data_IF_955294385108
#
_entry.id   IF_955294385108
#
_cell.length_a   1.000
_cell.length_b   1.000
_cell.length_c   1.000
_cell.angle_alpha   90.00
_cell.angle_beta   90.00
_cell.angle_gamma   90.00
#
_symmetry.space_group_name_H-M   'P 1'
#
loop_
_entity.id
_entity.type
_entity.pdbx_description
1 polymer ?
#
# COMPACT_ATOMS: atom_id res chain seq x y z
N UNK A 1 -6.44 -13.10 21.72
CA UNK A 1 -7.58 -13.82 21.07
C UNK A 1 -8.76 -13.76 22.11
N UNK A 2 -10.08 -13.17 22.59
CA UNK A 2 -11.24 -13.54 22.32
C UNK A 2 -11.44 -14.84 22.11
N UNK A 3 -11.99 -15.87 23.31
CA UNK A 3 -12.22 -17.40 22.60
C UNK A 3 -13.49 -17.41 22.54
N UNK A 4 -14.58 -17.46 21.69
CA UNK A 4 -15.65 -17.30 22.11
C UNK A 4 -16.21 -18.65 22.32
N UNK A 5 -16.50 -19.12 23.61
CA UNK A 5 -17.27 -20.12 23.87
C UNK A 5 -18.32 -20.58 23.73
N UNK A 6 -18.89 -19.66 23.00
CA UNK A 6 -20.51 -19.61 22.60
C UNK A 6 -21.67 -21.07 22.57
N UNK A 7 -22.09 -21.65 23.27
CA UNK A 7 -22.87 -22.68 23.38
C UNK A 7 -24.27 -22.42 22.46
N UNK A 8 -24.68 -23.56 21.65
CA UNK A 8 -25.89 -23.52 20.57
C UNK A 8 -26.88 -22.61 21.26
N UNK A 9 -27.31 -23.32 22.25
CA UNK A 9 -28.58 -22.39 22.73
C UNK A 9 -28.02 -20.76 23.36
N UNK A 10 -27.31 -20.47 23.87
CA UNK A 10 -26.92 -19.00 23.75
C UNK A 10 -26.65 -18.02 22.11
N UNK A 11 -26.64 -18.91 20.71
CA UNK A 11 -26.79 -18.08 19.48
C UNK A 11 -28.19 -18.08 19.10
N UNK A 12 -29.26 -18.60 19.87
CA UNK A 12 -30.31 -18.13 19.78
C UNK A 12 -30.68 -17.03 20.57
N UNK A 13 -30.05 -16.30 21.37
CA UNK A 13 -30.19 -14.83 21.92
C UNK A 13 -29.62 -14.11 20.48
N UNK A 14 -30.91 -13.06 19.71
CA UNK A 14 -30.55 -12.07 18.93
C UNK A 14 -29.38 -11.23 19.22
N UNK A 15 -28.44 -11.32 20.41
CA UNK A 15 -27.93 -10.08 21.09
C UNK A 15 -26.47 -11.24 20.49
N UNK A 16 -26.21 -12.23 20.92
CA UNK A 16 -25.07 -13.03 20.32
C UNK A 16 -25.16 -12.85 18.71
N UNK A 17 -26.18 -12.95 18.31
CA UNK A 17 -25.68 -12.85 16.76
C UNK A 17 -25.08 -11.41 16.42
N UNK A 18 -25.79 -10.61 16.99
CA UNK A 18 -25.48 -9.36 16.68
C UNK A 18 -23.82 -8.83 17.02
N UNK A 19 -24.08 -9.16 18.28
CA UNK A 19 -22.07 -9.14 18.55
C UNK A 19 -21.51 -10.32 17.82
N UNK A 20 -21.39 -11.29 16.69
CA UNK A 20 -20.92 -11.80 16.32
C UNK A 20 -20.64 -11.52 14.50
N UNK A 21 -21.53 -10.49 13.93
CA UNK A 21 -21.67 -9.44 13.11
C UNK A 21 -20.99 -8.03 13.57
N UNK A 22 -20.67 -7.77 14.74
CA UNK A 22 -19.93 -6.67 14.84
C UNK A 22 -18.29 -7.15 14.70
N UNK A 23 -18.42 -8.06 15.06
CA UNK A 23 -17.08 -8.73 15.37
C UNK A 23 -16.39 -9.33 13.85
N UNK A 24 -17.16 -9.53 13.17
CA UNK A 24 -17.06 -9.88 11.77
C UNK A 24 -17.13 -8.37 10.87
N UNK A 25 -17.70 -7.37 11.11
CA UNK A 25 -17.77 -6.25 10.35
C UNK A 25 -16.37 -5.91 11.29
N UNK A 26 -16.16 -5.52 12.17
CA UNK A 26 -14.59 -5.50 13.02
C UNK A 26 -13.48 -5.81 12.49
N UNK A 27 -13.41 -7.35 12.04
CA UNK A 27 -12.56 -7.77 10.77
C UNK A 27 -12.23 -7.68 10.03
N UNK A 28 -13.17 -7.26 9.06
CA UNK A 28 -13.33 -6.83 7.82
C UNK A 28 -12.50 -5.59 7.55
N UNK A 29 -12.96 -4.54 8.52
CA UNK A 29 -12.60 -3.42 8.87
C UNK A 29 -10.54 -2.92 8.82
N UNK A 30 -10.31 -4.16 9.65
CA UNK A 30 -9.08 -4.21 10.13
C UNK A 30 -8.21 -4.67 8.84
N UNK A 31 -8.97 -5.74 8.02
CA UNK A 31 -8.19 -6.13 6.27
C UNK A 31 -8.00 -4.86 5.76
N UNK A 32 -9.12 -4.47 5.54
CA UNK A 32 -9.14 -2.67 4.47
C UNK A 32 -8.05 -1.98 5.26
N UNK A 33 -7.93 -1.61 6.19
CA UNK A 33 -7.09 -0.65 6.60
C UNK A 33 -5.69 -1.18 6.36
N UNK A 34 -5.43 -2.42 6.31
CA UNK A 34 -4.13 -3.06 6.50
C UNK A 34 -3.55 -2.90 4.99
N UNK A 35 -4.82 -3.03 4.37
CA UNK A 35 -4.47 -3.33 2.49
C UNK A 35 -4.29 -1.65 2.09
N UNK A 36 -4.84 -0.79 3.09
CA UNK A 36 -4.98 0.55 2.35
C UNK A 36 -3.54 0.99 2.98
N UNK A 37 -2.57 0.75 4.05
CA UNK A 37 -1.41 1.17 4.27
C UNK A 37 -0.72 0.33 3.47
N UNK A 38 -0.41 -0.84 2.81
CA UNK A 38 0.61 -1.35 1.83
C UNK A 38 0.16 -0.53 0.24
N UNK A 39 -1.15 -0.57 0.18
CA UNK A 39 -1.33 0.33 -1.19
C UNK A 39 0.17 1.80 -0.80
N UNK A 40 -0.38 2.84 -0.22
CA UNK A 40 0.04 3.66 0.37
C UNK A 40 1.89 3.42 0.02
N UNK A 41 2.32 2.34 0.76
CA UNK A 41 3.23 2.34 0.52
C UNK A 41 4.18 1.77 -1.10
N UNK A 42 2.76 1.59 -1.73
CA UNK A 42 3.52 1.03 -2.86
C UNK A 42 3.61 2.17 -3.91
N UNK A 43 2.69 3.51 -3.21
CA UNK A 43 2.86 4.55 -3.91
C UNK A 43 3.91 5.82 -3.47
N UNK A 44 4.10 5.24 -2.35
CA UNK A 44 5.72 6.24 -1.67
C UNK A 44 6.85 5.77 -2.50
N UNK A 45 6.90 4.27 -2.71
CA UNK A 45 7.61 3.55 -3.19
C UNK A 45 7.97 3.96 -4.87
N UNK A 46 7.07 3.64 -5.54
CA UNK A 46 6.37 4.37 -7.23
C UNK A 46 7.19 5.64 -6.93
N UNK A 47 6.82 6.47 -6.30
CA UNK A 47 7.13 7.98 -6.43
C UNK A 47 8.91 8.14 -6.20
N UNK A 48 9.11 7.07 -5.61
CA UNK A 48 10.71 7.22 -4.98
C UNK A 48 11.74 6.70 -6.38
N UNK A 49 10.53 5.61 -6.99
CA UNK A 49 11.30 4.89 -8.30
C UNK A 49 11.00 6.67 -9.28
N UNK A 50 10.30 6.95 -9.63
CA UNK A 50 9.90 8.20 -10.50
C UNK A 50 11.10 9.15 -10.50
N UNK A 51 11.35 9.38 -9.10
CA UNK A 51 12.42 10.57 -8.58
C UNK A 51 13.69 9.71 -9.35
N UNK A 52 14.41 8.24 -9.06
CA UNK A 52 15.90 8.07 -9.24
C UNK A 52 15.79 7.94 -10.60
N UNK A 53 14.74 7.69 -11.91
CA UNK A 53 14.32 7.97 -13.55
C UNK A 53 14.43 9.26 -13.49
N UNK A 54 13.80 10.08 -13.08
CA UNK A 54 13.96 11.68 -13.67
C UNK A 54 15.27 12.01 -13.59
N UNK A 55 16.02 11.48 -12.55
CA UNK A 55 17.28 12.44 -12.44
C UNK A 55 18.42 11.52 -12.95
N UNK A 56 17.98 9.66 -13.32
CA UNK A 56 19.35 9.37 -14.39
C UNK A 56 18.78 10.32 -16.13
N UNK A 57 17.50 10.61 -16.18
CA UNK A 57 17.17 10.96 -17.74
C UNK A 57 18.08 12.46 -17.67
N UNK A 58 18.10 13.19 -16.70
CA UNK A 58 18.68 14.33 -16.60
C UNK A 58 20.15 14.33 -17.51
N UNK A 59 20.74 13.12 -16.37
CA UNK A 59 22.03 13.04 -16.50
C UNK A 59 22.94 12.61 -18.00
N UNK A 60 21.88 11.70 -18.44
CA UNK A 60 21.69 11.23 -19.45
C UNK A 60 21.71 12.41 -21.07
N UNK A 61 20.84 13.14 -20.71
CA UNK A 61 20.47 14.51 -21.55
C UNK A 61 22.14 15.45 -21.25
N UNK A 62 22.72 15.50 -19.94
CA UNK A 62 23.61 16.45 -19.73
C UNK A 62 25.12 15.73 -20.47
N UNK A 63 24.98 14.59 -20.29
CA UNK A 63 26.08 13.24 -20.87
C UNK A 63 26.48 13.49 -22.56
N UNK A 64 24.93 13.61 -23.13
CA UNK A 64 24.78 13.60 -24.55
C UNK A 64 25.36 14.96 -25.12
N UNK A 65 24.91 16.07 -24.17
CA UNK A 65 25.16 17.44 -24.27
C UNK A 65 26.88 17.83 -24.53
N UNK A 66 27.54 16.96 -23.57
CA UNK A 66 28.90 17.50 -23.18
C UNK A 66 30.16 16.67 -24.46
N UNK A 67 29.39 15.45 -24.84
CA UNK A 67 29.84 14.85 -26.33
C UNK A 67 29.59 15.23 -27.48
N UNK A 68 28.48 15.92 -27.68
CA UNK A 68 27.81 16.62 -28.92
C UNK A 68 28.88 18.19 -29.12
N UNK A 69 29.10 18.81 -28.02
CA UNK A 69 30.50 20.23 -27.55
C UNK A 69 31.19 19.18 -27.97
N UNK A 70 31.85 18.12 -27.27
CA UNK A 70 32.60 17.81 -27.40
C UNK A 70 33.58 17.65 -29.09
N UNK A 71 32.94 17.28 -29.71
CA UNK A 71 32.88 16.77 -31.12
C UNK A 71 32.36 17.46 -32.43
N UNK A 72 31.29 18.64 -31.65
CA UNK A 72 31.37 19.56 -32.66
C UNK A 72 32.40 20.40 -32.80
N UNK A 73 33.38 20.74 -31.95
CA UNK A 73 34.71 21.42 -31.75
C UNK A 73 36.22 20.60 -32.65
N UNK A 74 35.92 19.72 -33.47
CA UNK A 74 36.60 19.01 -34.58
C UNK A 74 36.34 19.61 -36.11
#
# INVERSE_FOLDING_TARGET
MIENNITQSELANPLNEHLMYINEVKNALIKAYEATEELCGYYAHNQSLYNQISRTLYRIEEADKNLNELFALE
#
